data_IF_700035492400
#
_entry.id   IF_700035492400
#
_cell.length_a   1.000
_cell.length_b   1.000
_cell.length_c   1.000
_cell.angle_alpha   90.00
_cell.angle_beta   90.00
_cell.angle_gamma   90.00
#
_symmetry.space_group_name_H-M   'P 1'
#
loop_
_entity.id
_entity.type
_entity.pdbx_description
1 polymer ?
#
# COMPACT_ATOMS: atom_id res chain seq x y z
N UNK A 1 0.04 19.14 -0.97
CA UNK A 1 -0.45 18.82 0.11
C UNK A 1 -2.11 18.45 0.65
N UNK A 2 -2.23 17.39 1.42
CA UNK A 2 -3.65 16.68 0.78
C UNK A 2 -4.61 17.45 1.43
N UNK A 3 -5.56 17.50 0.25
CA UNK A 3 -6.61 18.31 0.96
C UNK A 3 -6.95 19.91 0.75
N UNK A 4 -5.55 20.30 0.59
CA UNK A 4 -5.34 21.74 0.45
C UNK A 4 -4.83 22.11 -0.89
N UNK A 5 -5.59 23.15 -1.52
CA UNK A 5 -5.05 23.45 -3.12
C UNK A 5 -4.28 24.81 -2.57
N UNK A 6 -3.13 24.72 -2.67
CA UNK A 6 -1.71 25.51 -2.86
C UNK A 6 -1.56 26.25 -4.10
N UNK A 7 -1.99 25.64 -5.03
CA UNK A 7 -1.40 26.13 -6.58
C UNK A 7 -2.21 25.52 -7.61
N UNK A 8 -1.79 25.79 -9.19
CA UNK A 8 -2.39 25.42 -10.05
C UNK A 8 -1.35 25.18 -11.06
N UNK A 9 -1.53 23.92 -11.96
CA UNK A 9 -0.69 23.72 -13.13
C UNK A 9 -0.69 24.93 -14.13
N UNK A 10 0.11 25.47 -14.42
CA UNK A 10 0.30 26.47 -15.52
C UNK A 10 0.15 25.84 -16.90
N UNK A 11 1.66 24.63 -17.53
CA UNK A 11 2.34 24.84 -18.62
C UNK A 11 2.48 23.48 -18.47
N UNK A 12 1.79 22.93 -19.04
CA UNK A 12 2.29 20.92 -19.77
C UNK A 12 3.26 21.31 -20.33
N UNK A 13 4.49 20.38 -20.88
CA UNK A 13 5.02 20.25 -21.92
C UNK A 13 5.35 18.79 -21.90
N UNK A 14 5.55 18.43 -22.75
CA UNK A 14 5.50 16.84 -23.41
C UNK A 14 6.84 17.08 -23.95
N UNK A 15 7.94 16.23 -23.41
CA UNK A 15 9.29 15.89 -24.43
C UNK A 15 9.45 14.63 -24.41
N UNK A 16 10.45 14.20 -25.23
CA UNK A 16 10.58 12.46 -25.77
C UNK A 16 10.76 11.79 -24.39
N UNK A 17 11.33 11.76 -23.46
CA UNK A 17 11.17 10.80 -22.50
C UNK A 17 10.75 11.57 -21.20
N UNK A 18 10.17 12.80 -20.55
CA UNK A 18 9.63 13.09 -19.88
C UNK A 18 8.16 13.80 -20.21
N UNK A 19 7.71 14.44 -19.16
CA UNK A 19 6.53 15.38 -19.21
C UNK A 19 7.33 16.17 -18.24
N UNK A 20 7.31 18.14 -18.22
CA UNK A 20 7.16 18.89 -17.62
C UNK A 20 6.32 19.66 -17.44
N UNK A 21 5.90 19.55 -16.25
CA UNK A 21 4.67 20.40 -15.75
C UNK A 21 4.69 21.49 -14.72
N UNK A 22 4.53 22.65 -15.23
CA UNK A 22 4.97 24.06 -14.55
C UNK A 22 3.42 24.32 -13.40
N UNK A 23 3.84 24.25 -12.21
CA UNK A 23 3.24 24.67 -11.45
C UNK A 23 2.92 26.01 -11.21
N UNK A 24 1.82 26.94 -11.02
CA UNK A 24 2.18 28.03 -9.77
C UNK A 24 1.60 28.04 -8.61
N UNK A 25 2.30 28.41 -7.25
CA UNK A 25 1.71 28.48 -6.18
C UNK A 25 1.04 29.54 -5.73
N UNK A 26 0.39 29.79 -4.87
CA UNK A 26 -0.58 30.49 -5.22
C UNK A 26 -0.16 32.18 -3.77
N UNK A 27 1.02 31.36 -3.41
CA UNK A 27 1.53 32.09 -1.81
C UNK A 27 2.56 32.17 -1.50
N UNK A 28 3.57 32.82 -1.80
CA UNK A 28 4.99 32.85 -1.52
C UNK A 28 5.46 32.38 0.51
N UNK A 29 4.78 32.45 0.85
CA UNK A 29 4.44 31.48 2.26
C UNK A 29 4.33 30.29 2.51
N UNK A 30 4.15 29.99 1.11
CA UNK A 30 3.87 28.08 1.21
C UNK A 30 5.03 27.63 1.04
N UNK A 31 6.01 26.94 2.11
CA UNK A 31 7.07 26.76 1.81
C UNK A 31 7.22 24.81 1.37
N UNK A 32 7.64 24.27 0.20
CA UNK A 32 7.20 22.77 0.05
C UNK A 32 8.87 22.37 0.04
N UNK A 33 9.13 21.22 0.81
CA UNK A 33 10.30 20.63 1.41
C UNK A 33 10.75 19.86 -0.04
N UNK A 34 12.40 20.19 -0.37
CA UNK A 34 12.95 19.42 -1.59
C UNK A 34 12.59 17.86 -1.22
N UNK A 35 12.50 17.17 -0.07
CA UNK A 35 12.03 16.14 0.32
C UNK A 35 10.23 15.77 0.18
N UNK A 36 9.53 16.20 -0.69
CA UNK A 36 8.37 15.64 -1.17
C UNK A 36 8.35 14.73 -2.32
N UNK A 37 7.12 13.99 -1.86
CA UNK A 37 6.56 12.98 -2.38
C UNK A 37 5.89 13.75 -4.07
N UNK A 38 6.31 13.53 -5.05
CA UNK A 38 4.98 14.84 -5.88
C UNK A 38 4.21 13.60 -6.76
N UNK A 39 3.10 13.06 -7.32
CA UNK A 39 2.49 12.25 -7.61
C UNK A 39 0.86 12.99 -8.88
N UNK A 40 1.12 12.43 -9.42
CA UNK A 40 -0.32 12.81 -10.61
C UNK A 40 -1.27 12.01 -9.83
N UNK A 41 -2.26 12.30 -9.46
CA UNK A 41 -3.27 11.65 -8.59
C UNK A 41 -4.58 11.78 -9.43
N UNK A 42 -5.97 10.79 -9.89
CA UNK A 42 -7.10 11.32 -10.18
C UNK A 42 -8.17 10.38 -8.98
N UNK A 43 -8.39 11.48 -8.42
CA UNK A 43 -9.42 10.61 -6.69
C UNK A 43 -10.93 10.91 -7.54
N UNK A 44 -11.65 10.11 -8.36
CA UNK A 44 -12.80 9.34 -8.89
C UNK A 44 -12.73 9.14 -10.36
N UNK A 45 -13.71 8.86 -10.76
CA UNK A 45 -14.32 8.78 -12.16
C UNK A 45 -14.51 9.70 -12.76
N UNK A 46 -15.19 10.79 -12.92
CA UNK A 46 -15.38 12.32 -13.07
C UNK A 46 -14.42 13.32 -12.58
N UNK A 47 -13.55 13.15 -11.95
CA UNK A 47 -12.54 13.98 -11.46
C UNK A 47 -11.29 14.59 -11.95
N UNK A 48 -11.11 15.38 -12.27
CA UNK A 48 -9.73 16.03 -13.00
C UNK A 48 -8.20 15.73 -12.74
N UNK A 49 -7.11 15.19 -13.06
CA UNK A 49 -6.09 14.88 -12.53
C UNK A 49 -5.64 15.88 -11.87
N UNK A 50 -4.70 15.78 -10.77
CA UNK A 50 -4.55 16.52 -9.80
C UNK A 50 -3.03 16.03 -9.31
N UNK A 51 -2.29 17.27 -9.49
CA UNK A 51 -0.44 17.08 -8.86
C UNK A 51 -0.81 17.51 -7.07
N UNK A 52 -0.59 15.88 -6.46
CA UNK A 52 -0.57 15.90 -5.43
C UNK A 52 0.86 16.06 -4.46
N UNK A 53 1.40 16.91 -3.37
CA UNK A 53 2.89 17.21 -2.99
C UNK A 53 2.36 17.11 -1.00
N UNK A 54 2.94 15.29 -1.15
CA UNK A 54 3.29 15.03 -0.07
C UNK A 54 4.55 15.53 0.53
N UNK A 55 4.78 16.39 1.59
CA UNK A 55 6.09 16.12 2.31
C UNK A 55 6.67 14.96 3.17
N UNK A 56 7.37 14.61 2.93
CA UNK A 56 8.34 13.19 3.42
C UNK A 56 8.63 13.65 4.85
N UNK A 57 9.40 14.73 5.29
CA UNK A 57 10.24 15.39 6.29
C UNK A 57 9.51 16.18 6.92
N UNK A 58 9.33 16.11 8.72
CA UNK A 58 9.23 17.34 9.18
C UNK A 58 9.97 18.20 9.58
N UNK A 59 9.66 19.42 9.80
CA UNK A 59 10.18 20.61 9.42
C UNK A 59 9.81 21.52 10.57
N UNK A 60 10.89 22.07 11.38
CA UNK A 60 10.42 22.54 12.63
C UNK A 60 10.79 23.96 11.97
N UNK A 61 9.63 24.48 13.10
CA UNK A 61 9.13 26.21 12.86
C UNK A 61 10.30 27.26 12.80
N UNK A 62 11.56 26.60 13.45
CA UNK A 62 12.93 27.53 12.95
C UNK A 62 13.17 27.80 11.88
N UNK A 63 13.09 26.61 10.99
CA UNK A 63 13.87 26.34 9.08
C UNK A 63 12.94 27.68 8.54
N UNK A 64 11.35 27.84 9.09
CA UNK A 64 10.48 28.25 8.32
C UNK A 64 10.50 29.77 8.10
N UNK A 65 11.04 30.45 9.54
CA UNK A 65 10.63 31.78 9.42
C UNK A 65 11.72 32.67 8.87
N UNK A 66 13.20 32.01 8.01
CA UNK A 66 13.74 32.75 7.04
C UNK A 66 14.17 32.81 6.21
N UNK A 67 13.29 31.63 5.84
CA UNK A 67 13.39 31.29 3.81
C UNK A 67 11.94 32.06 2.96
N UNK A 68 13.06 32.72 2.26
CA UNK A 68 12.77 33.35 1.19
C UNK A 68 12.83 32.74 -0.02
N UNK A 69 11.88 32.11 -0.77
CA UNK A 69 12.05 31.01 -2.43
C UNK A 69 12.39 31.90 -3.30
N UNK A 70 12.47 33.14 -3.31
CA UNK A 70 13.24 34.15 -4.39
C UNK A 70 14.56 34.27 -4.14
N UNK A 71 14.99 34.74 -2.78
CA UNK A 71 16.23 34.83 -2.27
C UNK A 71 17.35 33.96 -3.33
N UNK A 72 18.70 34.11 -3.63
CA UNK A 72 19.46 33.22 -3.70
C UNK A 72 20.39 32.52 -2.66
N UNK A 73 19.82 32.72 -1.45
CA UNK A 73 20.45 31.88 -0.42
C UNK A 73 19.59 31.01 -0.18
N UNK A 74 18.21 30.67 -0.62
CA UNK A 74 17.19 29.77 -0.83
C UNK A 74 17.62 28.26 -1.28
N UNK A 75 19.15 28.32 -1.99
CA UNK A 75 19.45 26.92 -2.98
C UNK A 75 19.94 26.30 -1.62
N UNK A 76 20.63 26.95 -0.58
CA UNK A 76 20.76 26.20 0.50
C UNK A 76 19.97 25.51 2.00
N UNK A 77 19.22 26.45 1.51
CA UNK A 77 18.10 25.69 1.93
C UNK A 77 17.31 24.38 1.88
N UNK A 78 16.35 23.83 3.09
CA UNK A 78 15.23 22.13 3.03
C UNK A 78 14.34 22.17 1.69
N UNK A 79 14.18 23.90 1.58
CA UNK A 79 12.95 24.09 0.44
C UNK A 79 13.17 24.18 -0.96
N UNK A 80 12.21 23.90 -1.84
CA UNK A 80 11.99 24.21 -2.98
C UNK A 80 11.80 25.88 -3.63
N UNK A 81 13.01 26.49 -4.08
CA UNK A 81 12.96 28.20 -4.70
C UNK A 81 12.10 27.93 -5.82
N UNK A 82 12.01 28.95 -6.35
CA UNK A 82 11.77 29.83 -7.49
C UNK A 82 12.38 29.05 -8.85
N UNK A 83 11.30 28.48 -9.44
CA UNK A 83 12.24 27.79 -10.97
C UNK A 83 12.98 26.11 -10.15
N UNK A 84 12.50 26.02 -9.12
CA UNK A 84 13.30 24.29 -9.11
C UNK A 84 12.66 23.71 -9.76
N UNK A 85 13.09 22.16 -9.77
CA UNK A 85 12.63 20.95 -10.48
C UNK A 85 12.73 20.20 -9.28
N UNK A 86 11.26 19.48 -9.06
CA UNK A 86 11.13 17.95 -8.55
C UNK A 86 10.85 17.05 -9.31
N UNK A 87 11.26 16.08 -9.27
CA UNK A 87 11.05 14.76 -10.13
C UNK A 87 9.48 14.32 -9.20
N UNK A 88 8.59 14.06 -10.09
CA UNK A 88 6.81 13.93 -9.91
C UNK A 88 7.13 12.31 -10.32
N UNK A 89 6.17 11.07 -9.55
CA UNK A 89 5.69 10.29 -10.53
C UNK A 89 4.11 9.98 -10.70
N UNK A 90 3.74 8.50 -11.08
CA UNK A 90 2.42 8.77 -11.55
C UNK A 90 1.70 8.07 -10.56
N UNK A 91 1.19 8.57 -9.66
CA UNK A 91 0.19 8.06 -8.68
C UNK A 91 -0.88 6.91 -8.81
N UNK A 92 -2.14 6.95 -8.17
CA UNK A 92 -3.15 5.96 -8.18
C UNK A 92 -3.78 6.47 -9.12
N UNK A 93 -4.46 6.24 -10.06
CA UNK A 93 -5.35 6.56 -11.16
C UNK A 93 -6.44 5.37 -11.39
N UNK A 94 -7.69 6.15 -11.00
CA UNK A 94 -8.60 5.36 -10.92
C UNK A 94 -9.31 4.11 -11.84
N UNK A 95 -8.99 4.63 -13.37
CA UNK A 95 -9.13 4.21 -14.64
C UNK A 95 -8.26 2.51 -14.30
N UNK A 96 -7.30 2.70 -13.81
CA UNK A 96 -6.21 1.43 -13.54
C UNK A 96 -7.02 0.70 -12.25
N UNK A 97 -7.03 1.08 -11.40
CA UNK A 97 -8.02 0.25 -10.82
C UNK A 97 -8.83 -0.26 -11.06
N UNK A 98 -9.97 0.15 -11.49
CA UNK A 98 -11.07 -0.42 -12.20
C UNK A 98 -10.59 -1.39 -12.98
N UNK A 99 -9.57 -1.34 -14.25
CA UNK A 99 -9.22 -2.45 -15.14
C UNK A 99 -8.54 -3.22 -14.00
N UNK A 100 -7.73 -3.31 -13.13
CA UNK A 100 -7.08 -4.05 -12.10
C UNK A 100 -8.78 -4.72 -11.53
N UNK A 101 -9.55 -4.51 -10.80
CA UNK A 101 -10.72 -4.78 -10.57
C UNK A 101 -11.12 -5.64 -11.14
N UNK A 102 -11.52 -5.47 -12.26
CA UNK A 102 -12.20 -6.03 -13.54
C UNK A 102 -11.52 -7.62 -14.22
N UNK A 103 -10.30 -7.02 -14.35
CA UNK A 103 -9.59 -8.35 -14.60
C UNK A 103 -9.44 -9.56 -13.15
N UNK A 104 -9.55 -9.21 -12.10
CA UNK A 104 -9.71 -9.60 -10.94
C UNK A 104 -10.89 -9.91 -10.68
N UNK A 105 -12.02 -9.69 -11.22
CA UNK A 105 -13.40 -10.26 -11.17
C UNK A 105 -13.50 -11.50 -11.82
N UNK A 106 -12.85 -11.18 -13.56
CA UNK A 106 -12.81 -11.80 -14.46
C UNK A 106 -12.43 -13.57 -13.97
N UNK A 107 -11.45 -13.39 -13.68
CA UNK A 107 -10.57 -14.74 -13.28
C UNK A 107 -11.38 -15.51 -12.27
N UNK A 108 -12.12 -14.87 -11.08
CA UNK A 108 -13.26 -15.82 -10.13
C UNK A 108 -14.44 -16.22 -10.72
N UNK A 109 -14.61 -15.59 -11.92
CA UNK A 109 -15.73 -15.72 -13.03
C UNK A 109 -15.44 -17.42 -13.73
N UNK A 110 -14.17 -17.78 -13.76
CA UNK A 110 -13.60 -18.56 -14.10
C UNK A 110 -13.66 -20.05 -14.21
N UNK A 111 -14.57 -20.77 -14.44
CA UNK A 111 -15.13 -22.36 -14.15
C UNK A 111 -13.76 -22.99 -13.53
N UNK A 112 -12.57 -23.45 -14.31
CA UNK A 112 -11.31 -23.65 -13.66
C UNK A 112 -10.90 -23.13 -12.18
N UNK A 113 -11.09 -22.18 -12.18
CA UNK A 113 -10.56 -21.48 -10.87
C UNK A 113 -11.61 -21.89 -9.87
N UNK A 114 -13.32 -21.92 -9.89
CA UNK A 114 -13.71 -22.39 -9.16
C UNK A 114 -13.62 -23.88 -8.65
N UNK A 115 -13.44 -24.40 -9.93
CA UNK A 115 -13.40 -26.18 -9.45
C UNK A 115 -12.46 -26.40 -9.14
N UNK A 116 -11.01 -25.34 -9.13
CA UNK A 116 -9.87 -25.56 -8.08
C UNK A 116 -9.36 -25.60 -6.71
N UNK A 117 -10.80 -24.12 -6.78
CA UNK A 117 -11.00 -24.15 -5.05
C UNK A 117 -12.12 -25.14 -4.42
N UNK A 118 -13.20 -25.63 -5.03
CA UNK A 118 -14.07 -26.52 -5.13
C UNK A 118 -13.51 -28.04 -4.67
N UNK A 119 -12.08 -28.66 -5.47
CA UNK A 119 -11.40 -29.94 -5.43
C UNK A 119 -10.32 -29.77 -3.61
N UNK A 120 -9.85 -28.51 -4.10
CA UNK A 120 -9.27 -28.00 -2.71
C UNK A 120 -9.95 -28.49 -1.65
N UNK A 121 -11.39 -27.69 -1.12
CA UNK A 121 -11.97 -27.73 -0.21
C UNK A 121 -12.57 -29.10 0.26
N UNK A 122 -12.52 -29.81 -0.86
CA UNK A 122 -13.04 -31.35 -0.50
C UNK A 122 -12.34 -32.01 0.01
N UNK A 123 -11.03 -31.95 -0.62
CA UNK A 123 -9.73 -32.82 -0.37
C UNK A 123 -9.10 -32.06 1.47
N UNK A 124 -9.65 -30.47 1.93
CA UNK A 124 -9.27 -30.83 3.00
C UNK A 124 -10.36 -31.48 3.91
N UNK A 125 -11.34 -31.36 3.51
CA UNK A 125 -12.74 -31.66 4.72
C UNK A 125 -12.37 -33.22 4.59
N UNK A 126 -12.06 -34.00 3.70
CA UNK A 126 -11.72 -34.92 3.65
C UNK A 126 -9.96 -35.39 4.66
N UNK A 127 -8.83 -34.70 4.30
CA UNK A 127 -8.08 -35.42 5.18
C UNK A 127 -8.13 -34.69 7.19
N UNK A 128 -9.50 -33.84 6.95
CA UNK A 128 -9.45 -33.10 8.50
C UNK A 128 -10.26 -34.65 9.13
N UNK A 129 -11.21 -35.07 8.36
CA UNK A 129 -11.76 -36.22 9.05
C UNK A 129 -10.94 -37.92 9.05
N UNK A 130 -9.91 -37.88 8.34
CA UNK A 130 -8.92 -38.81 8.94
C UNK A 130 -7.91 -38.59 10.00
N UNK A 131 -7.32 -36.91 10.07
CA UNK A 131 -6.77 -36.67 10.88
C UNK A 131 -7.67 -36.88 12.61
N UNK A 132 -8.67 -36.89 12.18
CA UNK A 132 -9.80 -36.70 13.64
C UNK A 132 -9.55 -37.88 13.92
N UNK A 133 -9.72 -39.01 12.90
CA UNK A 133 -10.01 -40.59 13.43
C UNK A 133 -8.50 -41.39 14.04
N UNK A 134 -7.78 -40.39 13.53
CA UNK A 134 -5.87 -40.86 13.46
C UNK A 134 -5.41 -40.21 15.38
N UNK A 135 -6.07 -39.41 15.30
CA UNK A 135 -5.98 -38.37 16.64
C UNK A 135 -6.74 -39.49 17.72
N UNK A 136 -8.09 -40.05 17.47
CA UNK A 136 -9.03 -40.76 18.59
C UNK A 136 -7.34 -42.30 18.65
N UNK A 137 -7.48 -42.69 17.61
CA UNK A 137 -6.37 -44.10 17.98
C UNK A 137 -5.52 -43.58 18.49
N UNK A 138 -4.83 -42.53 18.39
CA UNK A 138 -3.66 -42.32 19.33
C UNK A 138 -4.04 -42.18 20.94
N UNK A 139 -5.26 -41.14 21.06
CA UNK A 139 -5.64 -41.25 22.51
C UNK A 139 -6.14 -42.37 23.57
N UNK A 140 -6.81 -43.97 22.04
CA UNK A 140 -7.13 -45.04 23.28
C UNK A 140 -5.89 -45.57 23.41
N UNK A 141 -4.53 -45.87 22.38
CA UNK A 141 -3.43 -46.50 22.75
C UNK A 141 -2.92 -45.95 24.00
N UNK A 142 -2.76 -44.50 24.24
CA UNK A 142 -2.18 -44.12 25.37
C UNK A 142 -3.09 -44.30 26.61
N UNK A 143 -4.28 -44.63 26.57
CA UNK A 143 -5.29 -45.16 27.84
C UNK A 143 -5.24 -46.80 27.90
N UNK A 144 -4.67 -47.11 26.99
CA UNK A 144 -4.52 -48.68 27.07
C UNK A 144 -3.16 -48.86 27.84
N UNK A 145 -2.39 -47.91 27.53
CA UNK A 145 -0.98 -48.14 27.84
C UNK A 145 -0.67 -47.34 28.98
N UNK A 146 -1.41 -46.51 29.53
CA UNK A 146 -1.23 -45.92 30.92
C UNK A 146 -1.83 -46.98 31.72
N UNK A 147 -2.96 -47.34 31.63
CA UNK A 147 -4.05 -48.18 32.33
C UNK A 147 -2.65 -50.00 32.54
N UNK A 148 -2.44 -50.21 31.52
CA UNK A 148 -1.32 -51.71 31.52
C UNK A 148 0.13 -51.09 32.58
N UNK A 149 0.08 -49.86 32.89
CA UNK A 149 1.31 -49.54 33.72
C UNK A 149 1.06 -49.19 34.87
N UNK A 150 -0.37 -48.36 35.01
CA UNK A 150 -1.14 -48.24 36.60
C UNK A 150 -1.59 -49.75 36.76
N UNK A 151 -1.57 -50.72 36.36
CA UNK A 151 -1.87 -52.34 36.72
C UNK A 151 -0.32 -53.29 37.38
N UNK A 152 0.76 -52.90 36.30
CA UNK A 152 2.00 -52.94 36.62
C UNK A 152 2.61 -52.64 37.93
N UNK A 153 2.35 -51.12 38.35
CA UNK A 153 3.02 -50.44 39.55
C UNK A 153 2.04 -50.58 40.65
N UNK A 154 0.79 -51.05 40.39
CA UNK A 154 -0.16 -51.01 41.73
C UNK A 154 -1.01 -52.46 42.42
N UNK A 155 -0.48 -53.36 41.54
CA UNK A 155 -0.82 -54.24 41.53
C UNK A 155 0.06 -55.38 42.42
N UNK A 156 1.18 -54.67 42.59
CA UNK A 156 2.11 -55.07 43.57
C UNK A 156 1.95 -54.81 44.94
N UNK A 157 1.17 -53.76 45.56
CA UNK A 157 0.81 -53.63 46.90
C UNK A 157 -0.63 -54.36 46.86
#
# INVERSE_FOLDING_TARGET
MRGINIGYVNKIQVKYNYVLIKININMSSILIPKNSLVETTQTGLLNDTVVDITPLQNISSQDTESTNVFAESCVKSLFLCHYDYIRGERGLNYDDLLRAATRISQRFDDPVLFNLVNILLHNTIYISNEFIEFTNVIVDTAILIYDYLYQLFFSQI
#
